data_IF_830021885744
#
_entry.id   IF_830021885744
#
_cell.length_a   1.000
_cell.length_b   1.000
_cell.length_c   1.000
_cell.angle_alpha   90.00
_cell.angle_beta   90.00
_cell.angle_gamma   90.00
#
_symmetry.space_group_name_H-M   'P 1'
#
loop_
_entity.id
_entity.type
_entity.pdbx_description
1 polymer ?
#
# COMPACT_ATOMS: atom_id res chain seq x y z
N UNK A 1 26.07 36.34 9.06
CA UNK A 1 25.14 36.29 8.67
C UNK A 1 24.90 34.84 7.64
N UNK A 2 24.59 34.02 8.17
CA UNK A 2 24.22 32.46 7.98
C UNK A 2 23.67 31.98 8.70
N UNK A 3 21.66 31.83 8.46
CA UNK A 3 20.97 31.09 9.05
C UNK A 3 19.94 30.91 8.09
N UNK A 4 19.19 30.10 8.14
CA UNK A 4 18.20 29.76 7.15
C UNK A 4 18.10 29.10 6.20
N UNK A 5 18.46 27.92 5.59
CA UNK A 5 17.92 27.06 4.59
C UNK A 5 17.66 25.59 5.14
N UNK A 6 16.83 25.43 6.42
CA UNK A 6 16.42 24.29 6.39
C UNK A 6 14.98 24.21 6.67
N UNK A 7 14.01 24.53 6.22
CA UNK A 7 12.70 24.14 6.00
C UNK A 7 12.13 23.38 5.21
N UNK A 8 12.64 23.33 3.31
CA UNK A 8 11.86 23.16 2.64
C UNK A 8 11.86 21.33 2.25
N UNK A 9 12.80 20.54 3.03
CA UNK A 9 12.95 19.58 2.52
C UNK A 9 12.26 18.55 3.52
N UNK A 10 11.42 18.78 4.31
CA UNK A 10 10.51 18.19 5.60
C UNK A 10 9.03 17.92 4.71
N UNK A 11 8.56 19.01 3.54
CA UNK A 11 7.33 19.48 3.36
C UNK A 11 7.38 18.71 1.90
N UNK A 12 8.24 18.75 1.49
CA UNK A 12 8.88 17.98 -0.31
C UNK A 12 8.61 16.45 0.18
N UNK A 13 9.43 15.92 1.31
CA UNK A 13 8.95 14.63 1.40
C UNK A 13 7.29 14.10 1.78
N UNK A 14 7.24 14.95 3.07
CA UNK A 14 5.56 14.94 3.13
C UNK A 14 4.56 14.96 2.54
N UNK A 15 5.13 15.43 0.89
CA UNK A 15 4.00 15.51 0.22
C UNK A 15 3.87 14.23 -0.93
N UNK A 16 4.74 13.67 -0.83
CA UNK A 16 5.80 12.32 -1.36
C UNK A 16 4.74 11.54 -0.37
N UNK A 17 5.05 11.70 0.72
CA UNK A 17 4.48 10.56 1.60
C UNK A 17 2.48 10.59 1.45
N UNK A 18 2.28 11.73 2.00
CA UNK A 18 0.78 11.98 1.63
C UNK A 18 -0.17 11.49 0.54
N UNK A 19 0.67 11.57 -0.75
CA UNK A 19 0.34 10.97 -2.13
C UNK A 19 0.15 9.18 -2.05
N UNK A 20 1.65 8.88 -1.37
CA UNK A 20 1.41 7.70 -1.68
C UNK A 20 1.27 6.68 -0.26
N UNK A 21 0.88 7.34 0.87
CA UNK A 21 0.30 7.38 2.02
C UNK A 21 -0.78 6.64 1.63
N UNK A 22 -1.71 7.19 1.03
CA UNK A 22 -3.12 7.53 0.74
C UNK A 22 -4.05 5.99 -0.49
N UNK A 23 -3.01 5.23 -0.99
CA UNK A 23 -3.47 4.43 -2.02
C UNK A 23 -2.50 3.07 -1.69
N UNK A 24 -3.05 2.29 -0.91
CA UNK A 24 -2.30 0.93 -0.23
C UNK A 24 -3.51 0.17 -0.19
N UNK A 25 -3.46 -0.69 -1.88
CA UNK A 25 -4.13 -1.60 -2.04
C UNK A 25 -3.36 -3.40 -2.01
N UNK A 26 -3.87 -3.72 -0.78
CA UNK A 26 -3.47 -5.42 -0.96
C UNK A 26 -4.08 -6.15 -1.60
N UNK A 27 -3.34 -6.72 -2.29
CA UNK A 27 -4.55 -7.74 -3.60
C UNK A 27 -3.90 -9.34 -2.82
N UNK A 28 -5.02 -10.29 -2.56
CA UNK A 28 -4.55 -11.66 -2.41
C UNK A 28 -5.52 -12.08 -3.45
N UNK A 29 -5.35 -13.77 -4.01
CA UNK A 29 -5.49 -14.35 -4.79
C UNK A 29 -6.64 -14.87 -5.21
N UNK A 30 -7.23 -14.80 -6.29
CA UNK A 30 -7.90 -16.18 -7.34
C UNK A 30 -8.27 -16.09 -8.34
N UNK A 31 -8.72 -17.16 -9.21
CA UNK A 31 -9.06 -17.47 -10.74
C UNK A 31 -9.02 -16.64 -11.49
N UNK A 32 -8.93 -16.85 -13.02
CA UNK A 32 -9.77 -15.80 -14.26
C UNK A 32 -11.11 -16.51 -14.48
N UNK A 33 -11.87 -15.00 -13.77
CA UNK A 33 -13.34 -15.39 -14.43
C UNK A 33 -13.50 -14.22 -16.01
N UNK A 34 -14.22 -14.91 -16.47
CA UNK A 34 -14.55 -14.45 -17.93
C UNK A 34 -15.05 -12.85 -18.06
N UNK A 35 -14.95 -11.71 -18.87
CA UNK A 35 -15.58 -10.75 -18.41
C UNK A 35 -16.87 -10.75 -18.82
N UNK A 36 -17.92 -9.79 -18.12
CA UNK A 36 -18.81 -10.03 -17.54
C UNK A 36 -19.43 -8.45 -18.24
N UNK A 37 -20.77 -8.75 -18.94
CA UNK A 37 -21.46 -7.24 -19.14
C UNK A 37 -22.59 -6.68 -18.23
N UNK A 38 -21.67 -6.68 -16.57
CA UNK A 38 -22.28 -6.46 -15.74
C UNK A 38 -21.26 -4.62 -15.03
N UNK A 39 -22.50 -3.87 -14.35
CA UNK A 39 -21.76 -2.44 -13.99
C UNK A 39 -20.18 -3.20 -13.09
N UNK A 40 -19.17 -2.68 -13.42
CA UNK A 40 -17.90 -2.93 -12.82
C UNK A 40 -18.10 -2.65 -11.22
N UNK A 41 -18.98 -2.04 -10.86
CA UNK A 41 -19.18 -1.77 -9.64
C UNK A 41 -20.75 -1.66 -8.69
N UNK A 42 -20.90 -2.17 -7.92
CA UNK A 42 -21.84 -2.42 -7.39
C UNK A 42 -22.05 -2.18 -5.86
N UNK A 43 -22.50 -1.27 -5.08
CA UNK A 43 -22.74 -1.08 -3.87
C UNK A 43 -22.70 -2.15 -2.98
N UNK A 44 -22.30 -2.96 -2.03
CA UNK A 44 -22.57 -4.02 -0.76
C UNK A 44 -23.31 -3.31 0.31
N UNK A 45 -22.04 -2.25 0.88
CA UNK A 45 -22.75 -1.81 2.11
C UNK A 45 -22.06 -0.09 1.91
N UNK A 46 -22.50 0.46 3.13
CA UNK A 46 -22.44 1.93 3.44
C UNK A 46 -22.45 2.40 4.46
N UNK A 47 -21.97 2.98 5.34
CA UNK A 47 -21.98 3.76 6.47
C UNK A 47 -21.67 4.77 6.41
N UNK A 48 -21.60 5.86 7.35
CA UNK A 48 -20.90 7.13 8.36
C UNK A 48 -20.26 6.87 9.06
N UNK A 49 -18.94 6.99 9.14
CA UNK A 49 -17.95 6.67 10.12
C UNK A 49 -17.31 8.19 10.58
N UNK A 50 -17.24 8.23 12.18
CA UNK A 50 -17.21 9.99 12.68
C UNK A 50 -15.35 9.15 13.12
N UNK A 51 -14.71 10.49 12.93
CA UNK A 51 -13.41 10.53 13.26
C UNK A 51 -12.37 9.84 12.93
N UNK A 52 -12.69 9.04 11.18
CA UNK A 52 -11.81 8.25 10.69
C UNK A 52 -10.47 8.78 10.76
N UNK A 53 -9.84 7.86 10.81
CA UNK A 53 -8.01 7.75 10.90
C UNK A 53 -7.72 6.72 9.71
N UNK A 54 -8.18 5.24 9.91
CA UNK A 54 -7.74 4.42 8.75
C UNK A 54 -8.72 3.14 8.77
N UNK A 55 -8.73 2.66 7.56
CA UNK A 55 -9.54 1.39 7.37
C UNK A 55 -8.68 0.08 6.44
N UNK A 56 -9.02 -0.79 6.96
CA UNK A 56 -8.84 -2.35 6.19
C UNK A 56 -9.53 -3.02 5.70
N UNK A 57 -9.31 -4.18 4.88
CA UNK A 57 -10.33 -5.02 4.09
C UNK A 57 -9.24 -6.12 4.55
N UNK A 58 -10.28 -7.39 5.40
CA UNK A 58 -9.79 -8.69 5.44
C UNK A 58 -9.22 -9.70 3.98
N UNK A 59 -8.51 -10.15 4.02
CA UNK A 59 -8.30 -10.82 2.40
C UNK A 59 -9.48 -11.48 1.77
N UNK A 60 -10.71 -12.28 2.62
CA UNK A 60 -11.61 -12.42 2.24
C UNK A 60 -12.79 -11.66 1.99
N UNK A 61 -12.62 -10.08 2.13
CA UNK A 61 -13.45 -8.87 2.12
C UNK A 61 -14.47 -9.20 2.44
N UNK A 62 -14.29 -9.75 3.99
CA UNK A 62 -16.15 -9.75 4.79
C UNK A 62 -15.62 -9.10 6.22
N UNK A 63 -14.43 -9.19 6.44
CA UNK A 63 -14.10 -8.26 7.81
C UNK A 63 -13.69 -6.48 7.28
N UNK A 64 -14.09 -5.82 7.98
CA UNK A 64 -13.93 -4.38 8.02
C UNK A 64 -13.03 -3.98 9.74
N UNK A 65 -11.48 -3.51 9.54
CA UNK A 65 -10.96 -3.02 10.24
C UNK A 65 -11.15 -1.72 10.05
N UNK A 66 -11.64 -0.72 11.35
CA UNK A 66 -11.14 0.72 11.09
C UNK A 66 -10.25 1.60 12.54
N UNK A 67 -9.54 2.55 12.65
CA UNK A 67 -9.25 3.13 13.02
C UNK A 67 -10.13 4.28 13.15
N UNK A 68 -10.83 4.69 14.53
CA UNK A 68 -11.26 6.05 14.40
C UNK A 68 -11.51 6.67 15.52
N UNK A 69 -12.09 7.56 15.71
CA UNK A 69 -12.50 8.92 16.56
C UNK A 69 -11.11 9.57 17.24
N UNK A 70 -11.82 10.92 17.73
CA UNK A 70 -10.44 11.72 18.53
C UNK A 70 -9.43 11.53 19.53
N UNK A 71 -10.51 9.80 20.22
CA UNK A 71 -9.13 9.45 21.48
C UNK A 71 -8.73 8.16 20.88
N UNK A 72 -9.17 7.82 19.43
CA UNK A 72 -8.14 6.62 18.62
C UNK A 72 -9.58 5.11 19.35
N UNK A 73 -9.85 5.11 18.34
CA UNK A 73 -10.85 3.67 18.69
C UNK A 73 -10.57 2.28 17.36
N UNK A 74 -10.32 1.04 17.97
CA UNK A 74 -10.57 0.24 16.86
C UNK A 74 -11.04 -0.98 16.71
N UNK A 75 -11.64 -0.77 15.58
CA UNK A 75 -13.02 -1.66 15.69
C UNK A 75 -13.28 -2.62 14.63
N UNK A 76 -13.49 -3.90 14.67
CA UNK A 76 -13.63 -4.93 13.73
C UNK A 76 -14.98 -5.27 13.33
N UNK A 77 -15.36 -5.28 12.14
CA UNK A 77 -16.86 -5.36 11.72
C UNK A 77 -16.81 -6.65 11.09
N UNK A 78 -17.88 -7.11 10.72
CA UNK A 78 -18.57 -8.08 9.53
C UNK A 78 -19.81 -7.84 8.99
N UNK A 79 -19.39 -6.76 7.71
CA UNK A 79 -20.43 -6.21 7.27
C UNK A 79 -21.62 -6.70 6.40
N UNK A 80 -21.54 -8.35 6.66
CA UNK A 80 -22.52 -9.20 6.24
C UNK A 80 -23.26 -9.62 6.76
N UNK A 81 -22.56 -10.18 8.25
CA UNK A 81 -23.78 -10.74 9.56
C UNK A 81 -23.63 -9.66 10.56
N UNK A 82 -23.17 -8.36 10.69
CA UNK A 82 -23.24 -7.40 11.52
C UNK A 82 -23.19 -6.31 11.01
N UNK A 83 -24.11 -5.48 10.15
CA UNK A 83 -23.75 -4.56 9.22
C UNK A 83 -24.14 -3.06 10.51
N UNK A 84 -25.12 -3.05 11.23
CA UNK A 84 -25.32 -2.11 12.37
C UNK A 84 -24.52 -1.74 13.48
N UNK A 85 -23.50 -3.09 14.14
CA UNK A 85 -22.26 -2.50 15.13
C UNK A 85 -21.05 -3.51 14.87
N UNK A 86 -20.07 -2.77 15.25
CA UNK A 86 -18.94 -3.94 15.33
C UNK A 86 -19.16 -5.33 16.06
N UNK A 87 -17.65 -6.20 15.19
CA UNK A 87 -18.26 -7.43 16.55
C UNK A 87 -17.20 -6.89 17.92
N UNK A 88 -16.30 -6.34 17.80
CA UNK A 88 -15.95 -5.28 19.16
C UNK A 88 -15.40 -4.08 18.64
N UNK A 89 -15.20 -3.23 19.94
CA UNK A 89 -14.55 -1.80 20.18
C UNK A 89 -13.34 -1.66 20.75
N UNK A 90 -12.01 -1.71 20.75
CA UNK A 90 -10.76 -1.46 21.63
C UNK A 90 -10.34 0.10 21.10
N UNK A 91 -10.17 0.63 22.62
CA UNK A 91 -9.57 1.56 22.42
C UNK A 91 -8.21 1.73 22.47
N UNK A 92 -7.60 2.23 21.43
CA UNK A 92 -6.05 2.79 21.12
C UNK A 92 -5.66 3.94 21.11
N UNK A 93 -4.90 4.62 21.54
CA UNK A 93 -4.57 6.87 21.74
C UNK A 93 -4.48 7.13 20.65
N UNK A 94 -3.56 5.92 19.70
CA UNK A 94 -2.53 6.58 18.81
C UNK A 94 -2.87 6.29 17.13
N UNK A 95 -3.60 5.02 17.16
CA UNK A 95 -3.38 4.18 15.62
C UNK A 95 -4.12 4.82 14.71
N UNK A 96 -3.54 5.43 13.72
CA UNK A 96 -3.93 5.84 12.55
C UNK A 96 -4.53 5.22 11.70
N UNK A 97 -3.81 3.91 11.60
CA UNK A 97 -3.78 3.22 10.71
C UNK A 97 -4.07 1.54 11.02
N UNK A 98 -5.02 0.82 10.33
CA UNK A 98 -4.52 -0.70 10.67
C UNK A 98 -4.59 -1.71 9.75
N UNK A 99 -4.33 -2.80 10.02
CA UNK A 99 -4.28 -4.59 9.01
C UNK A 99 -5.17 -5.39 9.54
N UNK A 100 -5.42 -6.25 8.55
CA UNK A 100 -6.70 -7.40 9.36
C UNK A 100 -6.07 -8.87 8.99
N UNK A 101 -5.47 -9.52 9.54
CA UNK A 101 -5.05 -11.09 8.81
C UNK A 101 -6.64 -11.97 8.48
N UNK A 102 -5.69 -13.13 7.95
CA UNK A 102 -7.12 -13.97 7.26
C UNK A 102 -8.13 -13.93 8.23
N UNK A 103 -9.53 -14.35 7.82
CA UNK A 103 -10.29 -14.80 8.64
C UNK A 103 -11.37 -13.51 10.01
N UNK A 104 -10.03 -12.54 9.58
CA UNK A 104 -9.76 -12.07 11.15
C UNK A 104 -9.19 -12.02 12.43
N UNK A 105 -8.53 -12.75 11.86
CA UNK A 105 -7.82 -14.00 13.47
C UNK A 105 -7.43 -12.54 14.19
N UNK A 106 -6.02 -11.77 13.36
CA UNK A 106 -5.48 -10.92 14.24
C UNK A 106 -5.87 -9.26 13.25
N UNK A 107 -5.55 -8.31 14.18
CA UNK A 107 -5.68 -6.83 13.67
C UNK A 107 -4.74 -6.48 14.18
N UNK A 108 -3.58 -5.30 13.34
CA UNK A 108 -2.35 -5.09 13.30
C UNK A 108 -2.99 -3.50 13.51
N UNK A 109 -2.77 -2.20 14.21
CA UNK A 109 -2.49 -0.98 14.55
C UNK A 109 -1.66 -0.34 14.71
N UNK A 110 -1.22 1.01 14.16
CA UNK A 110 0.07 1.23 14.25
C UNK A 110 -0.36 3.17 13.98
N UNK A 111 0.32 3.71 14.69
CA UNK A 111 0.81 5.02 14.04
C UNK A 111 1.37 5.67 13.37
N UNK A 112 0.85 6.15 12.29
CA UNK A 112 1.30 5.90 10.97
C UNK A 112 2.41 7.57 11.01
N UNK A 113 3.27 7.27 10.89
CA UNK A 113 4.34 8.77 9.93
C UNK A 113 4.72 9.28 12.00
N UNK A 114 4.50 8.88 12.63
CA UNK A 114 4.44 10.01 14.33
C UNK A 114 5.54 9.20 14.68
N UNK A 115 6.90 10.45 14.76
CA UNK A 115 8.31 9.99 15.19
C UNK A 115 8.11 10.35 17.11
N UNK A 116 7.28 10.91 17.18
CA UNK A 116 7.09 11.04 18.89
C UNK A 116 6.30 9.79 19.76
N UNK A 117 5.74 9.19 18.96
CA UNK A 117 4.77 7.96 19.46
C UNK A 117 4.74 6.68 18.45
N UNK A 118 5.85 6.30 17.94
CA UNK A 118 5.97 5.31 16.79
C UNK A 118 5.52 3.82 17.54
N UNK A 119 4.11 4.15 17.55
CA UNK A 119 3.81 2.79 18.37
C UNK A 119 2.50 1.24 17.37
N UNK A 120 2.27 0.18 17.88
CA UNK A 120 1.95 -1.00 17.12
C UNK A 120 0.93 -1.22 18.50
N UNK A 121 0.04 -2.23 18.08
CA UNK A 121 -0.82 -2.60 18.65
C UNK A 121 -1.76 -3.83 18.19
N UNK A 122 -0.94 -5.56 18.33
CA UNK A 122 -1.98 -6.31 18.01
C UNK A 122 -2.67 -7.13 18.92
N UNK A 123 -4.19 -6.98 17.75
CA UNK A 123 -5.31 -7.58 18.73
C UNK A 123 -5.29 -8.82 18.35
N UNK A 124 -5.82 -9.72 19.03
CA UNK A 124 -6.78 -10.30 18.72
C UNK A 124 -8.26 -10.47 18.24
N UNK A 125 -8.67 -11.13 16.71
CA UNK A 125 -9.41 -10.78 15.81
C UNK A 125 -10.70 -11.64 16.79
N UNK A 126 -11.41 -12.54 17.84
CA UNK A 126 -12.17 -12.98 18.13
C UNK A 126 -12.86 -11.97 19.09
N UNK A 127 -12.06 -10.94 19.54
CA UNK A 127 -12.57 -10.48 20.89
C UNK A 127 -11.68 -9.22 20.97
N UNK A 128 -11.13 -8.62 20.40
CA UNK A 128 -10.22 -7.21 20.26
C UNK A 128 -9.00 -7.41 21.54
N UNK A 129 -8.81 -8.36 21.94
CA UNK A 129 -8.20 -8.52 23.63
C UNK A 129 -6.40 -8.15 22.65
N UNK A 130 -5.56 -6.98 23.40
CA UNK A 130 -4.43 -6.99 22.85
C UNK A 130 -3.55 -8.38 23.41
N UNK A 131 -3.17 -8.20 22.27
CA UNK A 131 -1.52 -9.45 22.14
C UNK A 131 -0.33 -8.87 22.64
N UNK A 132 -0.27 -7.47 21.50
CA UNK A 132 0.86 -6.43 21.80
C UNK A 132 0.93 -5.53 21.95
N UNK A 133 1.76 -4.79 22.82
CA UNK A 133 1.37 -3.32 22.57
C UNK A 133 3.05 -2.38 22.71
N UNK A 134 3.73 -2.11 21.36
CA UNK A 134 5.21 -1.93 21.72
C UNK A 134 5.02 -0.48 20.82
N UNK A 135 6.22 0.21 21.62
CA UNK A 135 6.97 1.77 21.01
C UNK A 135 8.31 1.36 20.72
N UNK A 136 8.15 1.54 18.56
CA UNK A 136 9.34 1.24 18.14
C UNK A 136 10.70 2.34 17.80
N UNK A 137 11.45 1.54 17.04
CA UNK A 137 12.75 3.03 16.97
C UNK A 137 11.74 3.14 15.85
N UNK A 138 11.50 5.02 15.73
CA UNK A 138 11.25 5.94 14.83
C UNK A 138 10.12 5.36 14.09
N UNK A 139 9.86 6.45 13.50
CA UNK A 139 8.14 6.84 13.19
C UNK A 139 7.46 5.34 12.00
N UNK A 140 6.61 5.14 12.09
CA UNK A 140 5.92 3.33 11.22
C UNK A 140 5.81 4.00 10.31
N UNK A 141 6.03 3.35 8.99
CA UNK A 141 6.05 3.57 7.93
C UNK A 141 5.29 3.12 7.28
N UNK A 142 5.00 1.96 7.34
CA UNK A 142 4.71 1.22 6.77
C UNK A 142 4.34 -0.09 7.45
N UNK A 143 2.97 -1.04 7.91
CA UNK A 143 3.24 -2.22 8.24
C UNK A 143 1.90 -3.21 7.40
N UNK A 144 2.32 -4.63 7.91
CA UNK A 144 1.56 -5.30 6.90
C UNK A 144 1.12 -7.04 7.47
N UNK A 145 -0.14 -7.52 7.46
CA UNK A 145 -0.28 -9.07 7.85
C UNK A 145 -0.13 -10.10 6.77
N UNK A 146 0.16 -11.29 7.00
CA UNK A 146 0.17 -11.72 5.83
C UNK A 146 -1.07 -12.73 5.61
N UNK A 147 -1.56 -12.54 4.36
CA UNK A 147 -3.07 -12.90 4.24
C UNK A 147 -2.92 -14.45 4.74
N UNK A 148 -2.40 -15.40 4.92
CA UNK A 148 -2.61 -16.42 5.96
C UNK A 148 -2.94 -16.54 7.37
N UNK A 149 -2.62 -14.94 7.94
CA UNK A 149 -2.44 -14.41 9.62
C UNK A 149 -1.44 -14.86 10.37
N UNK A 150 -0.31 -15.41 9.63
CA UNK A 150 0.95 -16.41 10.13
C UNK A 150 2.01 -15.07 10.81
N UNK A 151 2.04 -14.10 10.40
CA UNK A 151 3.32 -12.97 10.49
C UNK A 151 2.36 -11.43 10.23
N UNK A 152 2.92 -10.35 11.08
CA UNK A 152 2.95 -9.23 10.91
C UNK A 152 4.30 -8.56 10.50
N UNK A 153 4.38 -7.71 9.61
CA UNK A 153 5.68 -7.16 9.71
C UNK A 153 5.55 -5.71 9.63
N UNK A 154 6.53 -5.12 9.99
CA UNK A 154 6.65 -3.15 10.32
C UNK A 154 7.56 -2.62 10.32
N UNK A 155 7.88 -1.69 9.25
CA UNK A 155 8.78 -1.35 8.81
C UNK A 155 8.78 0.50 9.52
N UNK A 156 9.65 0.77 9.65
CA UNK A 156 10.42 2.19 10.25
C UNK A 156 11.24 3.32 9.98
N UNK A 157 11.07 4.28 9.79
CA UNK A 157 12.00 5.64 10.00
C UNK A 157 13.35 5.31 11.04
N UNK A 158 13.33 4.25 12.03
CA UNK A 158 14.36 3.83 12.23
C UNK A 158 15.27 3.02 12.01
N UNK A 159 15.24 2.75 10.69
CA UNK A 159 15.91 1.53 9.55
C UNK A 159 15.68 0.47 9.98
N UNK A 160 14.58 -0.05 10.83
CA UNK A 160 14.28 -1.33 11.25
C UNK A 160 12.90 -1.90 10.54
N UNK A 161 13.21 -2.82 10.23
CA UNK A 161 12.27 -4.23 10.14
C UNK A 161 11.79 -5.20 11.34
N UNK A 162 10.47 -5.28 11.77
CA UNK A 162 9.89 -5.51 13.07
C UNK A 162 9.21 -6.72 12.21
N UNK A 163 9.15 -7.74 12.75
CA UNK A 163 8.96 -9.55 12.38
C UNK A 163 8.29 -9.99 13.74
N UNK A 164 6.49 -10.30 13.82
CA UNK A 164 5.49 -10.87 14.49
C UNK A 164 5.29 -12.16 14.07
N UNK A 165 5.53 -12.97 14.73
CA UNK A 165 5.10 -14.79 14.51
C UNK A 165 3.10 -14.55 15.07
N UNK A 166 2.30 -14.26 14.57
CA UNK A 166 1.08 -14.41 15.25
C UNK A 166 0.62 -15.18 15.49
N UNK A 167 0.46 -15.25 17.24
CA UNK A 167 -0.27 -16.38 17.65
C UNK A 167 -1.50 -15.90 18.77
N UNK A 168 -2.92 -16.68 19.52
CA UNK A 168 -3.58 -16.00 20.18
C UNK A 168 -3.54 -16.10 21.53
N UNK A 169 -1.64 -16.51 21.65
CA UNK A 169 -1.28 -15.90 23.18
C UNK A 169 -0.73 -14.54 23.95
N UNK A 170 -0.21 -13.85 24.29
CA UNK A 170 -0.01 -12.60 24.60
C UNK A 170 1.97 -12.65 24.56
N UNK A 171 2.15 -11.30 23.85
CA UNK A 171 3.86 -11.32 23.55
C UNK A 171 4.21 -11.25 24.87
N UNK A 172 5.58 -11.63 24.84
CA UNK A 172 6.15 -11.27 26.12
C UNK A 172 7.09 -10.13 25.45
N UNK A 173 7.99 -9.33 26.42
CA UNK A 173 8.72 -8.28 25.76
C UNK A 173 9.92 -8.57 24.59
N UNK A 174 10.13 -8.52 23.43
CA UNK A 174 11.06 -8.70 22.61
C UNK A 174 12.41 -9.24 22.86
N UNK A 175 12.40 -9.00 24.14
CA UNK A 175 13.71 -10.00 24.36
C UNK A 175 13.78 -11.76 24.80
N UNK A 176 12.23 -11.85 25.18
CA UNK A 176 12.28 -13.08 26.13
C UNK A 176 10.82 -13.45 24.93
N UNK A 177 10.27 -12.94 24.00
CA UNK A 177 9.44 -13.73 22.97
C UNK A 177 9.93 -14.01 21.62
N UNK A 178 10.48 -15.20 21.73
CA UNK A 178 11.38 -15.99 20.66
C UNK A 178 9.97 -15.36 18.84
N UNK A 179 8.80 -15.17 19.24
CA UNK A 179 7.82 -14.87 18.17
C UNK A 179 8.00 -13.65 17.82
N UNK A 180 9.15 -12.39 18.23
CA UNK A 180 9.40 -11.30 17.53
C UNK A 180 10.88 -11.11 17.88
N UNK A 181 11.20 -10.61 16.07
CA UNK A 181 12.32 -10.50 15.11
C UNK A 181 12.85 -8.93 14.95
N UNK A 182 13.75 -8.59 15.34
CA UNK A 182 14.14 -7.14 14.68
C UNK A 182 15.37 -7.16 13.67
N UNK A 183 15.85 -6.09 12.74
CA UNK A 183 16.53 -6.99 11.72
C UNK A 183 17.09 -4.95 11.13
N UNK A 184 18.06 -4.63 11.16
CA UNK A 184 18.96 -3.27 9.91
C UNK A 184 18.05 -3.73 8.85
N UNK A 185 17.55 -2.73 8.60
CA UNK A 185 17.49 -2.34 7.02
C UNK A 185 18.73 -1.66 6.12
N UNK A 186 19.21 -1.53 7.07
CA UNK A 186 20.51 -0.53 6.47
C UNK A 186 19.92 1.22 6.11
N UNK A 187 18.66 0.88 5.53
CA UNK A 187 17.88 2.24 5.25
C UNK A 187 16.70 2.62 5.80
N UNK A 188 15.84 3.94 5.40
CA UNK A 188 14.56 4.07 6.10
C UNK A 188 13.66 3.12 5.71
N UNK A 189 13.22 2.07 6.73
CA UNK A 189 12.12 1.03 5.60
C UNK A 189 10.49 2.02 5.32
N UNK A 190 10.27 2.11 3.97
CA UNK A 190 9.49 2.42 3.54
C UNK A 190 7.84 1.18 3.28
N UNK A 191 8.47 0.37 2.99
CA UNK A 191 7.14 -0.51 2.28
C UNK A 191 7.78 -1.78 2.92
N UNK A 192 6.46 -2.49 3.22
CA UNK A 192 6.47 -3.55 3.60
C UNK A 192 5.35 -5.12 2.95
N UNK A 193 5.80 -5.72 2.26
CA UNK A 193 4.48 -6.88 1.85
C UNK A 193 4.88 -8.18 1.74
N UNK A 194 3.72 -9.07 2.26
CA UNK A 194 3.76 -10.29 2.32
C UNK A 194 2.63 -11.18 0.69
N UNK A 195 3.29 -12.29 0.70
CA UNK A 195 2.61 -12.52 0.00
C UNK A 195 1.30 -13.93 0.72
N UNK A 196 0.55 -14.15 -0.48
CA UNK A 196 -0.35 -14.88 0.40
C UNK A 196 -0.25 -16.21 1.70
N UNK A 197 0.63 -16.28 1.44
CA UNK A 197 1.52 -17.76 2.16
C UNK A 197 2.68 -17.48 3.40
N UNK A 198 2.60 -15.93 3.33
CA UNK A 198 3.68 -15.58 4.33
C UNK A 198 5.18 -16.47 4.06
N UNK A 199 5.55 -16.79 2.90
CA UNK A 199 6.47 -17.76 2.98
C UNK A 199 7.75 -16.54 3.02
N UNK A 200 7.74 -15.76 2.36
CA UNK A 200 8.45 -14.50 2.68
C UNK A 200 7.88 -13.10 3.07
N UNK A 201 8.98 -12.02 3.27
CA UNK A 201 8.48 -10.76 2.68
C UNK A 201 9.44 -9.91 1.76
N UNK A 202 8.84 -8.95 1.34
CA UNK A 202 9.81 -7.82 0.57
C UNK A 202 9.41 -6.44 0.87
N UNK A 203 10.53 -5.94 1.49
CA UNK A 203 10.51 -4.42 1.82
C UNK A 203 11.55 -3.58 0.71
N UNK A 204 11.00 -2.39 0.58
CA UNK A 204 11.74 -0.95 -0.18
C UNK A 204 12.22 0.21 0.47
N UNK A 205 13.12 0.73 0.80
CA UNK A 205 14.28 1.01 1.33
C UNK A 205 14.23 2.75 1.12
N UNK A 206 14.35 4.04 1.64
CA UNK A 206 15.07 4.98 1.41
C UNK A 206 16.44 5.21 2.18
N UNK A 207 17.49 6.28 1.63
CA UNK A 207 18.41 6.59 2.02
C UNK A 207 19.59 5.04 2.35
N UNK A 208 19.64 4.48 1.30
CA UNK A 208 20.40 3.71 1.13
C UNK A 208 19.30 2.64 -0.02
N UNK A 209 18.91 2.91 -0.92
CA UNK A 209 17.37 2.40 -1.58
C UNK A 209 17.83 0.79 -2.14
N UNK A 210 16.86 0.34 -1.90
CA UNK A 210 16.86 -0.97 -2.04
C UNK A 210 15.47 -1.24 -2.16
N UNK A 211 15.26 -2.68 -3.13
CA UNK A 211 14.15 -4.06 -2.50
C UNK A 211 14.63 -4.73 -1.99
N UNK A 212 14.31 -5.66 -0.98
CA UNK A 212 14.60 -6.82 -0.57
C UNK A 212 13.81 -7.89 0.06
N UNK A 213 14.16 -9.13 -0.43
CA UNK A 213 13.42 -9.87 0.32
C UNK A 213 13.66 -10.83 0.82
N UNK A 214 12.84 -11.35 1.82
CA UNK A 214 13.71 -12.00 3.11
C UNK A 214 12.83 -12.86 3.44
N UNK A 215 13.43 -13.95 4.20
CA UNK A 215 12.78 -15.14 5.02
C UNK A 215 12.21 -14.83 6.22
N UNK A 216 10.91 -15.66 6.97
CA UNK A 216 9.83 -14.71 8.13
C UNK A 216 11.45 -15.02 9.09
N UNK A 217 12.69 -15.74 9.13
CA UNK A 217 13.58 -16.00 9.71
C UNK A 217 14.61 -14.73 9.74
N UNK A 218 14.30 -13.31 8.84
CA UNK A 218 15.45 -12.43 8.46
C UNK A 218 16.23 -13.05 7.88
N UNK A 219 16.30 -14.01 6.99
CA UNK A 219 18.00 -14.14 6.33
C UNK A 219 17.06 -13.52 4.65
N UNK A 220 18.34 -12.59 4.70
CA UNK A 220 17.92 -11.48 3.26
C UNK A 220 18.01 -12.81 2.05
N UNK A 221 16.95 -13.43 1.48
CA UNK A 221 16.91 -14.39 0.22
C UNK A 221 17.84 -13.80 -1.61
N UNK A 222 17.12 -12.26 -1.73
CA UNK A 222 18.04 -10.77 -2.04
C UNK A 222 17.72 -9.78 -2.13
N UNK A 223 19.07 -9.18 -2.46
CA UNK A 223 18.64 -7.62 -2.82
C UNK A 223 19.22 -6.83 -3.74
N UNK A 224 17.80 -5.88 -4.22
CA UNK A 224 18.80 -5.14 -5.19
C UNK A 224 18.64 -3.57 -5.22
N UNK A 225 19.84 -2.38 -5.47
CA UNK A 225 21.04 -3.61 -5.76
C UNK A 225 21.50 -4.23 -4.97
N UNK A 226 22.44 -5.33 -5.66
CA UNK A 226 23.40 -6.14 -4.36
C UNK A 226 24.42 -5.66 -3.87
N UNK A 227 25.14 -4.76 -4.65
CA UNK A 227 25.74 -4.07 -3.99
C UNK A 227 26.07 -2.54 -2.86
N UNK A 228 26.62 -3.03 -2.24
CA UNK A 228 26.38 -1.85 -1.30
C UNK A 228 26.52 -0.09 -1.94
N UNK A 229 28.12 -0.24 -2.95
CA UNK A 229 28.46 1.16 -3.40
C UNK A 229 26.92 1.68 -4.43
N UNK A 230 26.67 0.50 -4.98
CA UNK A 230 25.35 1.17 -5.96
C UNK A 230 24.16 1.61 -4.86
N UNK A 231 24.04 0.90 -3.77
CA UNK A 231 22.70 1.49 -3.21
C UNK A 231 23.06 2.91 -2.69
N UNK A 232 24.55 3.23 -2.58
CA UNK A 232 24.90 4.52 -2.30
C UNK A 232 24.58 5.67 -3.21
N UNK A 233 24.94 5.13 -4.34
CA UNK A 233 24.19 6.24 -5.32
C UNK A 233 23.62 6.26 -5.89
N UNK A 234 21.99 5.51 -5.41
CA UNK A 234 21.17 5.64 -5.37
C UNK A 234 20.33 6.16 -3.99
N UNK A 235 20.73 6.96 -3.10
CA UNK A 235 20.92 7.42 -1.96
C UNK A 235 19.84 7.93 -1.88
N UNK A 236 19.08 9.21 -2.90
CA UNK A 236 18.09 10.23 -2.71
C UNK A 236 16.76 9.18 -3.64
N UNK A 237 16.81 7.79 -4.03
CA UNK A 237 15.79 7.14 -4.39
C UNK A 237 14.86 6.42 -3.40
N UNK A 238 13.74 6.93 -3.19
CA UNK A 238 12.66 6.20 -2.47
C UNK A 238 12.57 4.54 -3.08
N UNK A 239 12.70 3.64 -3.14
CA UNK A 239 12.00 2.87 -3.64
C UNK A 239 10.66 2.47 -2.61
N UNK A 240 9.37 1.57 -3.23
CA UNK A 240 8.35 1.28 -2.71
C UNK A 240 8.48 -0.41 -3.57
N UNK A 241 8.09 -1.39 -3.01
CA UNK A 241 7.86 -2.96 -3.00
C UNK A 241 6.31 -3.17 -2.89
N UNK A 242 6.12 -3.89 -4.12
CA UNK A 242 4.51 -4.67 -4.45
C UNK A 242 4.80 -6.03 -4.60
N UNK A 243 3.77 -6.67 -4.12
CA UNK A 243 3.48 -8.01 -4.70
C UNK A 243 2.27 -8.38 -5.75
N UNK A 244 2.41 -9.13 -6.95
CA UNK A 244 1.71 -9.78 -7.54
C UNK A 244 0.89 -11.05 -6.11
N UNK A 245 -0.34 -10.39 -6.19
CA UNK A 245 -1.13 -11.42 -5.50
C UNK A 245 -0.83 -12.94 -5.61
N UNK A 246 -0.49 -13.80 -6.58
CA UNK A 246 0.12 -15.00 -6.59
C UNK A 246 1.84 -15.25 -5.73
N UNK A 247 2.13 -13.92 -5.10
CA UNK A 247 3.06 -13.62 -4.49
C UNK A 247 4.16 -14.43 -5.27
N UNK A 248 3.97 -14.39 -6.91
CA UNK A 248 5.46 -14.85 -7.95
C UNK A 248 6.32 -13.87 -8.23
N UNK A 249 5.93 -12.76 -8.41
CA UNK A 249 6.47 -11.21 -8.61
C UNK A 249 6.47 -10.28 -7.66
N UNK A 250 7.95 -9.12 -7.71
CA UNK A 250 7.97 -8.23 -7.03
C UNK A 250 8.04 -6.85 -7.89
N UNK A 251 7.02 -6.08 -7.92
CA UNK A 251 7.12 -4.83 -8.87
C UNK A 251 7.69 -3.58 -7.33
N UNK A 252 8.71 -3.05 -7.87
CA UNK A 252 9.32 -2.24 -7.42
C UNK A 252 9.12 -0.55 -8.18
N UNK A 253 8.91 0.25 -7.82
CA UNK A 253 8.89 1.41 -7.51
C UNK A 253 10.07 2.37 -7.40
N UNK A 254 11.09 3.22 -8.10
CA UNK A 254 11.87 3.93 -7.72
C UNK A 254 11.35 5.75 -7.91
N UNK A 255 11.15 6.14 -6.69
CA UNK A 255 10.78 7.38 -6.65
C UNK A 255 12.16 8.26 -6.18
N UNK A 256 12.62 9.56 -7.26
CA UNK A 256 13.63 9.80 -6.68
C UNK A 256 13.32 11.33 -6.46
N UNK A 257 14.48 12.10 -6.15
CA UNK A 257 13.92 13.63 -5.43
C UNK A 257 14.28 14.94 -6.32
N UNK A 258 13.48 15.52 -6.79
CA UNK A 258 12.95 16.65 -6.99
C UNK A 258 13.95 16.88 -8.36
N UNK A 259 15.42 17.31 -8.25
CA UNK A 259 16.33 17.29 -8.85
C UNK A 259 17.59 16.04 -9.26
N UNK A 260 17.06 14.53 -9.33
CA UNK A 260 17.86 13.73 -9.88
C UNK A 260 17.03 12.08 -10.34
N UNK A 261 15.95 12.50 -10.45
CA UNK A 261 15.41 11.48 -10.78
C UNK A 261 15.26 11.20 -12.05
N UNK A 262 15.06 9.58 -12.67
CA UNK A 262 14.91 8.99 -13.17
C UNK A 262 13.69 7.86 -12.52
N UNK A 263 12.57 8.27 -12.50
CA UNK A 263 11.52 7.85 -11.57
C UNK A 263 11.47 5.92 -12.86
N UNK A 264 11.39 5.22 -12.18
CA UNK A 264 11.48 3.56 -13.42
C UNK A 264 10.82 2.70 -12.44
N UNK A 265 9.91 1.68 -13.02
CA UNK A 265 9.83 0.77 -12.36
C UNK A 265 10.85 -0.73 -12.80
N UNK A 266 10.50 -1.70 -12.01
CA UNK A 266 11.12 -2.69 -11.85
C UNK A 266 10.15 -3.99 -11.74
N UNK A 267 10.66 -4.74 -12.77
CA UNK A 267 9.79 -6.32 -12.57
C UNK A 267 10.57 -7.17 -11.76
N UNK A 268 10.64 -7.95 -10.51
CA UNK A 268 11.52 -9.34 -10.14
C UNK A 268 10.41 -10.50 -10.23
N UNK A 269 11.63 -11.63 -10.85
CA UNK A 269 10.75 -13.04 -10.25
C UNK A 269 10.98 -12.90 -8.26
N UNK A 270 10.03 -13.22 -7.40
CA UNK A 270 10.45 -13.34 -6.02
C UNK A 270 11.28 -14.57 -5.85
N UNK A 271 11.78 -15.67 -6.86
CA UNK A 271 12.53 -16.38 -6.70
C UNK A 271 13.93 -15.99 -7.76
N UNK A 272 13.73 -15.01 -7.93
CA UNK A 272 14.98 -15.05 -8.63
C UNK A 272 16.29 -14.65 -8.59
N UNK A 273 16.37 -14.62 -7.24
CA UNK A 273 18.06 -14.14 -7.03
C UNK A 273 18.47 -12.22 -7.08
N UNK A 274 17.22 -11.22 -7.47
CA UNK A 274 17.22 -10.03 -6.89
C UNK A 274 17.56 -9.42 -8.19
N UNK A 275 17.87 -10.16 -9.40
CA UNK A 275 18.23 -9.38 -10.99
C UNK A 275 16.53 -8.95 -11.58
N UNK A 276 16.25 -7.76 -11.94
CA UNK A 276 15.42 -8.03 -12.52
C UNK A 276 14.65 -8.20 -13.89
N UNK A 277 14.11 -8.90 -13.93
CA UNK A 277 13.71 -9.12 -15.11
C UNK A 277 13.28 -8.20 -16.39
N UNK A 278 13.07 -6.65 -15.75
CA UNK A 278 13.32 -6.04 -16.86
C UNK A 278 13.05 -4.12 -15.69
N UNK A 279 13.67 -3.21 -16.30
CA UNK A 279 13.10 -2.03 -15.94
C UNK A 279 12.69 -1.31 -16.98
N UNK A 280 11.85 -0.70 -16.60
CA UNK A 280 10.76 0.60 -17.42
C UNK A 280 10.91 1.91 -16.80
N UNK A 281 11.52 2.78 -17.62
CA UNK A 281 12.11 4.39 -17.06
C UNK A 281 10.88 5.40 -17.51
N UNK A 282 10.27 5.92 -16.17
CA UNK A 282 9.59 6.73 -16.73
C UNK A 282 9.88 8.56 -17.33
N UNK A 283 10.72 8.57 -17.54
CA UNK A 283 11.47 9.84 -17.82
C UNK A 283 11.88 10.61 -16.60
N UNK A 284 12.68 11.32 -17.17
CA UNK A 284 13.30 12.56 -16.16
C UNK A 284 12.22 13.53 -15.68
N UNK A 285 11.25 13.46 -16.59
CA UNK A 285 10.33 15.03 -16.21
C UNK A 285 8.98 14.47 -15.33
N UNK A 286 9.02 12.88 -15.14
CA UNK A 286 7.66 11.83 -14.49
C UNK A 286 8.18 12.18 -12.40
N UNK A 287 6.78 12.06 -11.71
CA UNK A 287 7.30 12.35 -10.49
C UNK A 287 6.10 11.72 -10.02
N UNK A 288 6.18 11.21 -8.63
CA UNK A 288 5.37 10.71 -7.92
C UNK A 288 4.55 9.37 -8.33
N UNK A 289 5.07 8.71 -9.09
CA UNK A 289 4.62 7.12 -9.29
C UNK A 289 4.31 6.26 -8.61
N UNK A 290 2.62 6.05 -9.04
CA UNK A 290 1.49 5.33 -7.93
C UNK A 290 1.61 3.70 -9.08
N UNK A 291 1.86 2.67 -8.54
CA UNK A 291 1.90 1.40 -9.30
C UNK A 291 0.68 0.33 -8.57
N UNK A 292 -0.13 -0.40 -9.60
CA UNK A 292 -0.73 -1.59 -8.97
C UNK A 292 -0.39 -2.47 -9.84
N UNK A 293 0.11 -3.87 -9.42
CA UNK A 293 0.40 -5.18 -10.65
C UNK A 293 -1.34 -6.39 -10.16
N UNK A 294 -1.48 -6.78 -11.09
CA UNK A 294 -2.71 -7.89 -10.87
C UNK A 294 -2.01 -9.22 -10.31
N UNK A 295 -2.84 -10.04 -9.77
CA UNK A 295 -3.04 -11.04 -9.28
C UNK A 295 -2.33 -12.22 -9.93
N UNK A 296 -1.70 -12.41 -10.92
CA UNK A 296 -0.93 -13.08 -11.49
C UNK A 296 0.35 -12.47 -12.30
N UNK A 297 0.23 -11.25 -12.16
CA UNK A 297 1.42 -10.38 -12.33
C UNK A 297 1.49 -9.90 -14.16
N UNK A 298 0.21 -10.13 -14.49
CA UNK A 298 0.19 -10.01 -16.24
C UNK A 298 -0.11 -8.89 -16.60
N UNK A 299 -0.61 -7.66 -15.95
CA UNK A 299 -0.36 -6.43 -16.33
C UNK A 299 0.03 -5.41 -15.00
N UNK A 300 0.44 -4.49 -15.28
CA UNK A 300 1.10 -3.09 -14.27
C UNK A 300 0.23 -1.86 -14.80
N UNK A 301 -0.08 -1.38 -13.85
CA UNK A 301 -0.98 0.19 -13.83
C UNK A 301 0.09 0.95 -13.29
N UNK A 302 0.28 1.74 -14.19
CA UNK A 302 1.33 2.96 -12.90
C UNK A 302 0.55 4.24 -13.67
N UNK A 303 0.47 5.70 -12.78
CA UNK A 303 -0.05 6.96 -12.85
C UNK A 303 1.27 7.74 -11.96
N UNK A 304 1.46 8.81 -13.03
CA UNK A 304 2.06 9.44 -12.81
C UNK A 304 2.12 11.13 -13.18
N UNK A 305 3.14 11.94 -12.42
CA UNK A 305 3.05 13.60 -13.13
C UNK A 305 4.29 13.75 -13.96
N UNK A 306 3.93 14.03 -15.04
CA UNK A 306 5.33 14.75 -16.28
C UNK A 306 5.15 16.32 -15.82
N UNK A 307 6.31 17.32 -15.41
CA UNK A 307 5.95 18.82 -15.71
C UNK A 307 7.19 18.95 -17.29
N UNK A 308 6.30 19.40 -17.80
CA UNK A 308 6.54 20.12 -19.14
C UNK A 308 6.34 21.68 -18.95
N UNK A 309 7.91 22.11 -19.34
CA UNK A 309 7.62 23.88 -19.62
C UNK A 309 7.41 23.78 -20.91
N UNK A 310 6.74 25.30 -20.95
CA UNK A 310 6.08 25.55 -22.75
C UNK A 310 5.96 27.19 -22.09
N UNK A 311 7.59 27.91 -23.05
CA UNK A 311 8.08 28.87 -22.70
C UNK A 311 8.34 29.19 -21.39
N UNK A 312 7.77 30.54 -20.83
CA UNK A 312 8.00 30.43 -18.97
C UNK A 312 6.86 29.74 -18.29
N UNK A 313 6.31 28.47 -18.41
CA UNK A 313 5.16 28.03 -17.59
C UNK A 313 5.73 26.65 -17.26
N UNK A 314 5.80 26.82 -16.13
CA UNK A 314 5.55 24.76 -15.98
C UNK A 314 4.65 24.52 -16.15
N UNK A 315 3.94 23.25 -16.32
CA UNK A 315 2.53 22.68 -16.90
C UNK A 315 2.86 21.55 -16.48
N UNK A 316 1.67 20.95 -15.63
CA UNK A 316 1.55 19.30 -15.23
C UNK A 316 0.73 18.19 -15.69
N UNK A 317 1.43 17.44 -16.49
CA UNK A 317 0.23 16.60 -17.03
C UNK A 317 0.39 15.42 -15.97
N UNK A 318 -0.80 14.64 -16.54
CA UNK A 318 -1.67 13.54 -15.67
C UNK A 318 -1.23 12.22 -16.56
N UNK A 319 -0.20 11.63 -16.04
CA UNK A 319 -0.11 10.29 -17.08
C UNK A 319 -0.44 9.03 -16.00
N UNK A 320 -1.75 8.14 -17.15
CA UNK A 320 -1.88 6.78 -16.97
C UNK A 320 -1.62 6.03 -18.00
N UNK A 321 -0.88 4.39 -17.51
CA UNK A 321 -0.47 3.70 -18.49
C UNK A 321 -0.49 2.23 -17.72
N UNK A 322 -1.09 1.63 -18.72
CA UNK A 322 -0.48 0.08 -18.77
C UNK A 322 0.16 -0.95 -19.31
N UNK A 323 0.89 -1.59 -18.61
CA UNK A 323 1.68 -2.48 -19.68
C UNK A 323 1.58 -3.60 -18.64
N UNK A 324 2.16 -4.85 -19.80
CA UNK A 324 2.23 -6.52 -19.78
C UNK A 324 3.29 -6.93 -18.62
N UNK A 325 3.40 -8.04 -18.61
CA UNK A 325 4.00 -8.58 -17.87
C UNK A 325 5.89 -8.39 -18.55
N UNK A 326 5.81 -7.65 -19.39
CA UNK A 326 7.15 -8.25 -20.37
C UNK A 326 7.95 -6.47 -19.96
N UNK A 327 7.19 -5.53 -19.44
CA UNK A 327 7.59 -4.02 -19.38
C UNK A 327 6.93 -3.23 -20.67
N UNK A 328 5.99 -4.28 -21.65
CA UNK A 328 5.45 -3.41 -22.79
C UNK A 328 4.37 -2.32 -22.55
N UNK A 329 4.22 -1.22 -22.90
CA UNK A 329 3.18 -0.32 -23.01
C UNK A 329 2.28 -1.03 -23.58
N UNK A 330 1.01 -1.42 -23.25
CA UNK A 330 -0.39 -1.77 -23.62
C UNK A 330 -0.74 -0.08 -24.52
N UNK A 331 -0.95 0.71 -23.73
CA UNK A 331 -1.85 1.90 -23.45
C UNK A 331 -0.77 2.99 -23.05
N UNK A 332 -0.60 4.22 -23.30
CA UNK A 332 -0.60 5.50 -22.35
C UNK A 332 -1.56 6.31 -22.47
N UNK A 333 -2.00 7.09 -21.47
CA UNK A 333 -3.36 8.68 -21.22
C UNK A 333 -2.19 9.04 -20.54
N UNK A 334 -2.35 10.61 -21.37
CA UNK A 334 -1.78 12.05 -21.21
C UNK A 334 -2.74 12.97 -21.04
N UNK A 335 -3.69 12.75 -21.84
CA UNK A 335 -4.77 13.33 -22.11
C UNK A 335 -6.14 13.20 -20.97
N UNK A 336 -5.85 12.96 -19.59
CA UNK A 336 -6.66 13.32 -18.81
C UNK A 336 -6.46 14.55 -17.83
N UNK A 337 -7.64 15.25 -18.15
CA UNK A 337 -8.23 16.53 -17.21
C UNK A 337 -8.23 16.30 -15.97
N UNK A 338 -7.92 15.40 -15.30
CA UNK A 338 -7.62 15.03 -13.96
C UNK A 338 -6.55 14.47 -13.28
N UNK A 339 -5.91 14.14 -12.45
CA UNK A 339 -4.83 13.73 -11.46
C UNK A 339 -5.38 12.29 -11.41
N UNK A 340 -4.93 11.55 -12.12
CA UNK A 340 -5.01 10.01 -11.57
C UNK A 340 -4.94 9.38 -10.71
N UNK A 341 -5.41 8.66 -9.65
CA UNK A 341 -5.36 8.32 -8.59
C UNK A 341 -5.55 6.63 -8.82
N UNK A 342 -4.43 5.96 -8.82
CA UNK A 342 -4.83 4.54 -8.86
C UNK A 342 -5.90 3.58 -7.81
N UNK A 343 -6.67 3.13 -8.12
CA UNK A 343 -7.73 3.01 -6.82
C UNK A 343 -7.65 1.20 -6.82
N UNK A 344 -8.55 0.48 -8.36
CA UNK A 344 -7.96 -0.77 -8.32
C UNK A 344 -7.69 -1.23 -9.66
N UNK A 345 -6.98 -2.56 -9.90
CA UNK A 345 -6.90 -3.07 -11.36
C UNK A 345 -7.31 -4.66 -10.93
N UNK A 346 -8.50 -4.68 -11.69
CA UNK A 346 -8.96 -6.34 -11.45
C UNK A 346 -8.33 -7.14 -11.90
N UNK A 347 -8.46 -8.48 -11.43
CA UNK A 347 -7.70 -9.58 -11.07
C UNK A 347 -6.97 -9.84 -13.09
N UNK A 348 -7.86 -10.27 -13.66
CA UNK A 348 -8.02 -10.28 -15.70
C UNK A 348 -7.50 -9.24 -16.28
N UNK A 349 -7.13 -7.85 -15.42
CA UNK A 349 -6.72 -6.70 -16.08
C UNK A 349 -7.52 -6.22 -17.41
N UNK A 350 -9.51 -6.95 -16.67
CA UNK A 350 -10.34 -6.11 -18.05
C UNK A 350 -10.41 -4.74 -17.33
N UNK A 351 -10.31 -4.34 -16.14
CA UNK A 351 -10.99 -3.49 -15.42
C UNK A 351 -9.98 -2.81 -15.19
N UNK A 352 -9.93 -1.24 -14.80
CA UNK A 352 -9.04 -0.16 -14.03
C UNK A 352 -9.49 0.75 -13.46
N UNK A 353 -9.34 0.67 -12.30
CA UNK A 353 -10.44 1.91 -11.23
C UNK A 353 -9.79 3.06 -11.26
N UNK A 354 -9.88 3.94 -11.74
CA UNK A 354 -9.17 5.49 -11.12
C UNK A 354 -9.80 6.10 -10.28
N UNK A 355 -9.67 7.35 -9.94
CA UNK A 355 -9.81 8.50 -8.71
C UNK A 355 -9.77 9.72 -9.52
N UNK A 356 -10.32 11.02 -9.38
CA UNK A 356 -9.75 11.63 -10.25
C UNK A 356 -9.12 12.89 -8.76
N UNK A 357 -9.05 12.45 -7.56
CA UNK A 357 -8.78 13.01 -6.31
C UNK A 357 -9.73 13.67 -5.18
N UNK A 358 -10.83 14.05 -6.23
CA UNK A 358 -11.98 14.82 -6.00
C UNK A 358 -13.17 13.56 -5.88
N UNK A 359 -14.39 13.77 -6.06
CA UNK A 359 -15.73 13.07 -5.99
C UNK A 359 -16.28 12.35 -6.94
N UNK A 360 -15.28 11.60 -7.98
CA UNK A 360 -15.12 10.20 -8.80
C UNK A 360 -14.38 9.28 -8.96
N UNK A 361 -15.40 8.19 -9.33
CA UNK A 361 -14.03 7.01 -9.99
C UNK A 361 -14.17 7.30 -10.96
N UNK A 362 -13.62 6.49 -11.89
CA UNK A 362 -13.59 6.44 -13.51
C UNK A 362 -13.22 4.97 -13.92
N UNK A 363 -14.06 3.84 -14.11
CA UNK A 363 -13.70 2.79 -14.52
C UNK A 363 -13.18 3.15 -16.10
N UNK A 364 -12.36 2.12 -16.44
CA UNK A 364 -11.74 2.36 -17.61
C UNK A 364 -11.33 0.56 -17.86
N UNK A 365 -11.72 0.73 -19.41
CA UNK A 365 -11.62 -0.68 -19.74
C UNK A 365 -10.19 -0.79 -20.29
N UNK A 366 -9.91 -2.51 -20.53
CA UNK A 366 -8.17 -2.56 -20.41
C UNK A 366 -7.90 -2.21 -21.93
N UNK A 367 -8.62 -0.99 -22.83
CA UNK A 367 -7.85 -0.13 -23.63
C UNK A 367 -7.39 1.00 -23.41
N UNK A 368 -7.80 1.35 -22.26
CA UNK A 368 -7.91 2.80 -21.58
C UNK A 368 -9.07 3.54 -21.96
N UNK A 369 -9.84 3.35 -22.52
CA UNK A 369 -11.29 3.65 -23.02
C UNK A 369 -12.10 3.89 -21.33
N UNK A 370 -12.92 5.56 -20.71
CA UNK A 370 -13.70 5.41 -19.93
C UNK A 370 -14.77 4.54 -20.46
N UNK A 371 -15.20 3.55 -19.64
CA UNK A 371 -16.34 2.80 -19.35
C UNK A 371 -17.74 3.31 -18.68
N UNK A 372 -17.56 4.17 -17.78
CA UNK A 372 -18.16 4.58 -16.33
C UNK A 372 -17.27 5.46 -15.58
N UNK A 373 -18.30 6.24 -14.86
CA UNK A 373 -18.05 7.08 -14.02
C UNK A 373 -19.05 7.13 -12.80
N UNK A 374 -18.60 7.03 -11.59
CA UNK A 374 -19.33 6.65 -10.16
C UNK A 374 -19.13 8.15 -9.79
N UNK A 375 -19.90 8.54 -9.41
CA UNK A 375 -19.94 10.12 -8.48
C UNK A 375 -19.96 9.19 -6.43
N UNK A 376 -18.71 9.68 -6.02
CA UNK A 376 -18.63 9.71 -4.40
C UNK A 376 -19.18 10.82 -3.63
N UNK A 377 -19.88 10.40 -2.31
CA UNK A 377 -20.24 11.17 -1.86
C UNK A 377 -19.55 12.42 -1.39
N UNK A 378 -18.58 12.32 -1.03
CA UNK A 378 -16.62 13.25 -0.83
C UNK A 378 -15.64 12.97 -1.62
N UNK A 379 -14.27 13.65 -1.55
CA UNK A 379 -13.22 13.39 -1.88
C UNK A 379 -13.02 11.90 -1.56
N UNK A 380 -12.46 11.07 -2.60
CA UNK A 380 -11.77 9.81 -2.25
C UNK A 380 -10.32 10.07 -1.04
N UNK A 381 -10.58 9.33 -0.07
CA UNK A 381 -9.30 9.60 1.15
C UNK A 381 -8.64 7.91 1.06
N UNK A 382 -9.41 7.16 1.45
CA UNK A 382 -8.39 6.15 1.34
C UNK A 382 -9.23 4.98 0.34
N UNK A 383 -8.59 3.81 0.06
CA UNK A 383 -9.31 2.51 -0.45
C UNK A 383 -8.61 0.93 -0.30
N UNK A 384 -8.93 -0.12 -0.14
CA UNK A 384 -8.48 -1.57 0.03
C UNK A 384 -9.07 -2.24 -0.54
N UNK A 385 -8.16 -3.70 -1.34
CA UNK A 385 -9.00 -4.12 -2.11
C UNK A 385 -9.04 -5.82 -1.31
N UNK A 386 -10.11 -6.42 -1.31
CA UNK A 386 -9.84 -7.99 -0.94
C UNK A 386 -8.94 -8.88 -1.89
N UNK A 387 -8.39 -9.83 -1.21
CA UNK A 387 -7.90 -10.84 -1.76
C UNK A 387 -7.95 -10.92 -3.00
N UNK A 388 -8.80 -11.23 -3.29
CA UNK A 388 -9.65 -11.97 -4.65
C UNK A 388 -9.51 -10.54 -5.63
N UNK A 389 -9.44 -9.72 -5.28
CA UNK A 389 -9.93 -8.33 -6.16
C UNK A 389 -11.64 -8.09 -6.36
N UNK A 390 -11.97 -8.90 -5.70
CA UNK A 390 -13.65 -8.63 -5.91
C UNK A 390 -14.22 -7.47 -5.02
N UNK A 391 -13.74 -7.33 -3.81
CA UNK A 391 -14.43 -6.16 -2.77
C UNK A 391 -13.86 -5.23 -2.88
N UNK A 392 -14.24 -4.30 -2.62
CA UNK A 392 -13.63 -2.55 -2.81
C UNK A 392 -13.95 -1.92 -2.08
N UNK A 393 -13.01 -2.05 -0.78
CA UNK A 393 -12.94 -0.56 0.07
C UNK A 393 -13.19 0.51 -0.50
N UNK A 394 -13.83 1.46 0.08
CA UNK A 394 -13.82 3.41 0.07
C UNK A 394 -13.89 3.89 0.86
N UNK A 395 -13.33 4.91 1.14
CA UNK A 395 -13.42 5.63 2.39
C UNK A 395 -13.48 7.23 1.76
N UNK A 396 -14.60 8.14 2.13
CA UNK A 396 -14.09 9.27 1.48
C UNK A 396 -14.61 10.31 2.33
N UNK A 397 -13.95 11.98 2.19
CA UNK A 397 -13.73 13.34 3.34
C UNK A 397 -14.85 13.41 3.62
N UNK A 398 -16.22 12.86 3.68
CA UNK A 398 -17.75 13.43 4.05
C UNK A 398 -17.50 12.40 5.48
N UNK A 399 -16.92 11.30 5.59
CA UNK A 399 -17.47 10.33 6.17
C UNK A 399 -17.75 8.86 6.09
N UNK A 400 -17.82 8.93 4.89
CA UNK A 400 -18.77 7.70 4.22
C UNK A 400 -17.89 6.80 4.20
N UNK A 401 -17.68 5.57 4.26
CA UNK A 401 -17.80 4.36 4.26
C UNK A 401 -18.29 3.36 3.28
N UNK A 402 -17.70 2.33 2.62
CA UNK A 402 -18.68 1.83 1.28
C UNK A 402 -18.11 0.57 0.92
N UNK A 403 -18.40 -0.26 0.44
CA UNK A 403 -18.14 -1.45 -0.06
C UNK A 403 -19.07 -1.90 -1.08
N UNK A 404 -17.84 -2.17 -2.28
CA UNK A 404 -18.27 -2.18 -3.83
C UNK A 404 -18.06 -3.53 -3.90
N UNK A 405 -18.68 -4.02 -4.89
CA UNK A 405 -18.62 -5.57 -5.74
C UNK A 405 -17.99 -4.93 -6.87
N UNK A 406 -16.63 -5.51 -7.00
CA UNK A 406 -15.90 -5.54 -8.43
C UNK A 406 -16.04 -6.74 -9.43
N UNK A 407 -16.78 -6.51 -10.69
CA UNK A 407 -17.10 -7.27 -11.74
C UNK A 407 -15.69 -8.10 -12.52
#
# INVERSE_FOLDING_TARGET
MRARRRSGWATAALLCLALLAGVWLRTGNTHAARASSAAPLTLLWSRPVAGYRGAALSPQGELVALSSGTKGTISLWHWRTQPNHPLWTHAASNASNVAVGAAGGFVLAWSALDPDQPEITILRGADGATLAHQTLSGAVWDADISADGAYAGVVTGGKTLYLYGLSDQPYRDERHDKRIHSWSLGGIGNSVAFPTLGSFLVTGTWNNSSVACYTPRGVCLWQYPEDAAARHTLADRLFTAQLSGNGRYVLGVSCGNVRQSDPALYLWRSDGGGNPLWKVELGEDAFYPAVQITQNGEYIAVSYLRQIVRGNQSLSEHHLRLLDRAGNTLWERGDLLFSPSLVALSPDGGHLLVSDGKRTLYALRHDGHILRRYPLSGSLRQTALSADGRVLLVYTSDGTLSLYQLA
#
